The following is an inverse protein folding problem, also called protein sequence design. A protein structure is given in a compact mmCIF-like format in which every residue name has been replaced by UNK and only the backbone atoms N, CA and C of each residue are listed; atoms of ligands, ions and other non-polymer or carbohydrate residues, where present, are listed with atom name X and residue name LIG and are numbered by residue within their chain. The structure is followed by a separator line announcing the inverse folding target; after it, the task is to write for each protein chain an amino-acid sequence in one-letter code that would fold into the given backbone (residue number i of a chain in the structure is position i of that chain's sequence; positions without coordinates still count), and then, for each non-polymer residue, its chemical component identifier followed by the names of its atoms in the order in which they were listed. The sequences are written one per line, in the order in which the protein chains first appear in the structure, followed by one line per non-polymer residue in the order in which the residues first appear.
data_IF_578457813975
#
_entry.id   IF_578457813975
#
_cell.length_a   1.000
_cell.length_b   1.000
_cell.length_c   1.000
_cell.angle_alpha   90.00
_cell.angle_beta   90.00
_cell.angle_gamma   90.00
#
_symmetry.space_group_name_H-M   'P 1'
#
loop_
_entity.id
_entity.type
_entity.pdbx_description
1 polymer ?
#
# COMPACT_ATOMS: atom_id res chain seq x y z
N UNK A 1 19.50 -21.62 -13.22
CA UNK A 1 19.53 -20.23 -13.29
C UNK A 1 18.08 -19.84 -12.87
N UNK A 2 18.33 -18.69 -12.01
CA UNK A 2 16.87 -18.20 -11.57
C UNK A 2 16.15 -17.81 -12.67
N UNK A 3 14.65 -17.77 -12.42
CA UNK A 3 13.94 -17.64 -13.23
C UNK A 3 13.36 -16.33 -13.65
N UNK A 4 13.20 -16.19 -14.59
CA UNK A 4 13.07 -14.38 -15.79
C UNK A 4 12.36 -13.31 -14.11
N UNK A 5 10.87 -14.30 -13.65
CA UNK A 5 10.55 -13.24 -12.71
C UNK A 5 11.14 -13.12 -11.55
N UNK A 6 12.50 -14.11 -10.74
CA UNK A 6 12.85 -13.74 -9.99
C UNK A 6 13.94 -13.03 -10.06
N UNK A 7 14.76 -12.73 -11.41
CA UNK A 7 15.35 -11.75 -11.77
C UNK A 7 14.42 -10.61 -11.48
N UNK A 8 13.46 -10.29 -12.04
CA UNK A 8 13.35 -9.04 -11.99
C UNK A 8 12.85 -8.46 -10.60
N UNK A 9 12.42 -9.45 -9.58
CA UNK A 9 11.67 -8.88 -8.90
C UNK A 9 13.12 -9.00 -7.42
N UNK A 10 14.13 -9.33 -7.70
CA UNK A 10 15.61 -9.11 -7.32
C UNK A 10 15.85 -7.75 -7.27
N UNK A 11 15.74 -7.54 -8.74
CA UNK A 11 16.13 -6.00 -8.99
C UNK A 11 15.14 -4.94 -8.55
N UNK A 12 14.12 -5.03 -8.40
CA UNK A 12 12.99 -4.12 -8.49
C UNK A 12 13.75 -3.93 -6.63
N UNK A 13 13.90 -5.47 -5.56
CA UNK A 13 14.03 -4.92 -4.51
C UNK A 13 15.41 -4.07 -4.17
N UNK A 14 16.03 -4.35 -4.95
CA UNK A 14 17.43 -3.75 -5.11
C UNK A 14 17.32 -2.13 -4.96
N UNK A 15 16.30 -1.63 -5.71
CA UNK A 15 16.02 -0.31 -6.66
C UNK A 15 15.28 0.23 -5.02
N UNK A 16 14.59 -0.29 -4.49
CA UNK A 16 13.61 -0.12 -3.16
C UNK A 16 14.21 0.18 -2.44
N UNK A 17 15.25 -0.38 -1.99
CA UNK A 17 16.10 -0.60 -0.72
C UNK A 17 16.88 0.55 -0.94
N UNK A 18 17.40 0.59 -1.66
CA UNK A 18 18.51 1.93 -2.45
C UNK A 18 17.76 3.22 -2.19
N UNK A 19 16.13 3.31 -2.26
CA UNK A 19 15.31 4.45 -2.34
C UNK A 19 15.02 4.86 -0.89
N UNK A 20 14.62 3.57 -0.03
CA UNK A 20 14.44 3.75 1.25
C UNK A 20 15.59 3.69 2.15
N UNK A 21 16.82 3.31 1.91
CA UNK A 21 17.43 3.84 3.05
C UNK A 21 18.03 5.03 2.72
N UNK A 22 18.42 6.05 1.23
CA UNK A 22 18.51 7.21 1.28
C UNK A 22 17.25 8.15 1.76
N UNK A 23 15.78 7.82 1.82
CA UNK A 23 15.34 8.69 2.19
C UNK A 23 14.00 8.96 2.91
N UNK A 24 14.51 7.62 3.78
CA UNK A 24 13.66 7.25 4.76
C UNK A 24 14.29 7.26 6.00
N UNK A 25 14.44 7.93 7.01
CA UNK A 25 15.59 8.25 7.94
C UNK A 25 15.15 7.08 9.37
N UNK A 26 14.04 6.55 9.48
CA UNK A 26 14.04 5.54 10.29
C UNK A 26 14.28 3.68 9.37
N UNK A 27 14.70 3.46 8.35
CA UNK A 27 14.80 2.82 7.24
C UNK A 27 16.24 2.70 7.05
N UNK A 28 17.17 4.04 7.43
CA UNK A 28 18.32 4.03 7.22
C UNK A 28 19.00 3.72 8.91
N UNK A 29 18.08 3.91 9.93
CA UNK A 29 18.69 3.86 11.21
C UNK A 29 18.52 1.73 11.61
N UNK A 30 17.66 1.52 10.53
CA UNK A 30 17.43 -0.09 10.99
C UNK A 30 18.64 -0.54 10.40
N UNK A 31 18.89 -0.09 9.36
CA UNK A 31 20.11 -0.91 8.27
C UNK A 31 21.67 -0.82 9.33
N UNK A 32 21.22 0.45 9.65
CA UNK A 32 22.60 0.92 10.52
C UNK A 32 23.26 0.08 11.64
N UNK A 33 21.79 0.01 12.37
CA UNK A 33 22.00 -0.86 13.53
C UNK A 33 22.10 -2.00 13.39
N UNK A 34 21.74 -2.51 12.25
CA UNK A 34 21.38 -4.28 11.86
C UNK A 34 23.29 -4.38 10.87
N UNK A 35 23.86 -3.44 11.10
CA UNK A 35 25.09 -3.20 10.71
C UNK A 35 24.79 -4.13 8.61
N UNK A 36 24.38 -3.60 8.21
CA UNK A 36 23.92 -4.34 6.98
C UNK A 36 23.56 -3.08 6.02
N UNK A 37 24.47 -3.28 4.55
CA UNK A 37 24.34 -2.00 3.70
C UNK A 37 23.39 -2.45 2.53
N UNK A 38 22.68 -1.61 2.02
CA UNK A 38 21.80 -1.26 1.19
C UNK A 38 22.28 -2.12 -0.07
N UNK A 39 23.64 -2.33 -0.85
CA UNK A 39 24.02 -3.02 -1.75
C UNK A 39 24.66 -4.27 -1.41
N UNK A 40 24.11 -4.69 -0.02
CA UNK A 40 24.49 -6.04 0.25
C UNK A 40 23.30 -6.71 -0.04
N UNK A 41 21.73 -5.83 0.12
CA UNK A 41 20.65 -6.95 -0.49
C UNK A 41 20.36 -7.13 -1.87
N UNK A 42 20.67 -7.90 -2.48
CA UNK A 42 20.67 -8.12 -3.93
C UNK A 42 19.79 -8.90 -4.03
N UNK A 43 18.99 -9.84 -3.56
CA UNK A 43 17.89 -10.69 -3.40
C UNK A 43 16.95 -10.63 -2.40
N UNK A 44 15.67 -11.33 -2.58
CA UNK A 44 14.80 -11.16 -1.25
C UNK A 44 15.24 -11.94 0.00
N UNK A 45 15.83 -13.32 -0.58
CA UNK A 45 16.52 -13.94 0.43
C UNK A 45 17.38 -13.01 1.45
N UNK A 46 17.84 -12.12 1.30
CA UNK A 46 18.89 -11.17 1.47
C UNK A 46 18.09 -10.28 2.61
N UNK A 47 16.90 -10.16 2.83
CA UNK A 47 15.97 -9.71 3.82
C UNK A 47 16.15 -10.55 5.13
N UNK A 48 16.34 -11.59 5.03
CA UNK A 48 16.79 -12.05 6.44
C UNK A 48 17.95 -11.71 7.14
N UNK A 49 18.29 -10.81 6.67
CA UNK A 49 19.14 -10.19 7.56
C UNK A 49 19.18 -8.67 7.95
N UNK A 50 18.03 -8.42 7.62
CA UNK A 50 17.22 -6.60 8.07
C UNK A 50 15.91 -7.44 9.08
N UNK A 51 16.56 -6.61 10.34
CA UNK A 51 15.61 -6.83 11.46
C UNK A 51 14.00 -6.65 11.20
N UNK A 52 13.12 -7.21 11.15
CA UNK A 52 11.58 -7.04 11.09
C UNK A 52 11.06 -6.19 12.18
N UNK A 53 10.35 -5.13 11.61
CA UNK A 53 9.92 -4.20 12.80
C UNK A 53 8.18 -4.22 12.77
N UNK A 54 8.29 -4.98 14.29
CA UNK A 54 6.50 -5.31 14.76
C UNK A 54 5.69 -3.63 14.35
N UNK A 55 4.34 -4.15 14.42
CA UNK A 55 3.34 -3.37 14.12
C UNK A 55 3.45 -2.24 15.15
N UNK A 56 3.22 -2.89 16.64
CA UNK A 56 3.92 -1.79 18.30
C UNK A 56 4.90 -0.97 17.90
N UNK A 57 6.43 -1.99 17.27
CA UNK A 57 7.00 -1.06 16.88
C UNK A 57 6.69 0.61 16.55
N UNK A 58 6.38 0.23 15.35
CA UNK A 58 6.13 1.35 14.22
C UNK A 58 5.01 1.91 14.47
N UNK A 59 3.60 1.79 16.17
CA UNK A 59 2.98 2.58 16.39
C UNK A 59 3.68 3.24 17.22
N UNK A 60 4.60 3.02 17.80
CA UNK A 60 5.62 3.66 18.77
C UNK A 60 6.56 4.71 17.90
N UNK A 61 7.30 4.30 17.24
CA UNK A 61 8.28 5.15 16.57
C UNK A 61 7.57 6.65 15.92
N UNK A 62 6.11 6.37 15.41
CA UNK A 62 5.15 7.40 14.77
C UNK A 62 4.62 8.27 15.85
N UNK A 63 4.23 8.01 17.24
CA UNK A 63 4.32 8.77 18.21
C UNK A 63 5.12 9.57 18.39
N UNK A 64 6.83 8.82 18.67
CA UNK A 64 8.36 9.53 18.91
C UNK A 64 8.36 10.51 17.44
N UNK A 65 7.88 10.40 16.58
CA UNK A 65 8.54 11.36 15.35
C UNK A 65 7.01 11.14 14.57
N UNK A 66 5.92 12.06 14.77
CA UNK A 66 4.69 12.25 14.28
C UNK A 66 5.11 12.84 12.53
N UNK A 67 4.37 12.27 12.07
CA UNK A 67 3.34 11.35 12.00
C UNK A 67 3.65 9.95 11.42
N UNK A 68 4.98 9.91 10.82
CA UNK A 68 5.26 8.88 9.61
C UNK A 68 6.39 8.35 10.44
N UNK A 69 6.89 8.44 11.85
CA UNK A 69 7.80 7.37 12.65
C UNK A 69 9.31 7.57 11.42
N UNK A 70 9.12 8.81 11.02
CA UNK A 70 10.47 8.35 9.86
C UNK A 70 10.64 7.91 8.54
N UNK A 71 9.43 6.63 8.32
CA UNK A 71 9.67 6.22 7.57
C UNK A 71 8.77 6.94 6.13
N UNK A 72 8.40 7.63 5.66
CA UNK A 72 8.33 8.51 4.70
C UNK A 72 9.65 8.73 3.58
N UNK A 73 9.77 8.16 3.07
CA UNK A 73 10.71 8.20 1.74
C UNK A 73 10.10 9.25 0.00
N UNK A 74 9.26 9.81 0.58
CA UNK A 74 8.68 10.89 -0.61
C UNK A 74 8.35 11.79 0.23
N UNK A 75 8.37 12.91 -0.56
CA UNK A 75 7.71 14.27 -0.25
C UNK A 75 6.65 14.61 -0.41
N UNK A 76 6.36 15.51 0.90
CA UNK A 76 4.64 15.06 2.06
C UNK A 76 4.06 16.05 0.86
N UNK A 77 4.26 17.00 0.35
CA UNK A 77 3.64 17.27 -1.15
C UNK A 77 3.11 16.70 -2.41
N UNK A 78 3.47 15.34 -2.23
CA UNK A 78 3.13 14.65 -3.37
C UNK A 78 2.07 13.26 -2.46
N UNK A 79 2.00 13.28 -1.22
CA UNK A 79 0.72 12.29 -0.77
C UNK A 79 -0.27 12.97 -1.26
N UNK A 80 -1.55 11.83 -1.63
CA UNK A 80 -2.90 12.33 -2.31
C UNK A 80 -3.44 11.91 -0.87
N UNK A 81 -3.37 11.00 -0.17
CA UNK A 81 -3.90 10.30 1.23
C UNK A 81 -3.38 10.18 2.73
N UNK A 82 -4.00 10.22 3.81
CA UNK A 82 -3.52 10.06 4.51
C UNK A 82 -4.29 8.95 5.63
N UNK A 83 -4.37 8.06 5.56
CA UNK A 83 -5.05 6.84 6.05
C UNK A 83 -4.75 6.50 7.58
N UNK A 84 -5.69 5.88 8.53
CA UNK A 84 -5.53 5.96 9.59
C UNK A 84 -6.19 4.46 9.93
N UNK A 85 -5.79 3.14 10.12
CA UNK A 85 -5.33 1.65 10.49
C UNK A 85 -5.82 1.39 12.02
N UNK A 86 -6.46 0.62 12.02
CA UNK A 86 -6.70 0.32 13.33
C UNK A 86 -5.13 0.05 13.98
N UNK A 87 -5.12 0.54 15.13
CA UNK A 87 -3.84 0.39 16.34
C UNK A 87 -3.02 1.66 16.82
N UNK A 88 -3.14 2.74 16.86
CA UNK A 88 -4.06 3.62 15.11
C UNK A 88 -2.57 3.98 15.24
N UNK A 89 -1.98 3.78 13.42
CA UNK A 89 -1.02 3.91 12.26
C UNK A 89 -1.35 4.56 11.78
N UNK A 90 -0.58 5.76 11.27
CA UNK A 90 -0.63 6.60 10.01
C UNK A 90 -0.18 5.78 8.72
N UNK A 91 -0.91 5.76 7.94
CA UNK A 91 -0.52 5.39 6.45
C UNK A 91 -0.69 6.34 5.11
N UNK A 92 0.67 6.88 4.92
CA UNK A 92 0.62 7.57 3.57
C UNK A 92 0.21 6.98 2.24
N UNK A 93 -0.36 7.77 1.51
CA UNK A 93 -0.46 6.88 -0.54
C UNK A 93 -0.07 7.94 -0.69
N UNK A 94 0.89 7.85 -1.27
CA UNK A 94 1.18 8.81 -3.08
C UNK A 94 0.45 9.04 -4.43
N UNK A 95 0.49 9.93 -5.09
CA UNK A 95 -0.03 10.11 -5.79
C UNK A 95 -0.25 8.94 -7.18
N UNK A 96 0.88 8.12 -7.50
CA UNK A 96 1.33 6.98 -7.78
C UNK A 96 0.64 6.25 -7.90
N UNK A 97 -0.49 5.43 -9.09
CA UNK A 97 -1.59 4.54 -9.65
C UNK A 97 -1.07 3.31 -9.45
N UNK A 98 -0.20 2.70 -9.35
CA UNK A 98 0.70 1.71 -9.39
C UNK A 98 -0.10 0.42 -8.44
N UNK A 99 -0.87 1.40 -7.23
CA UNK A 99 -2.23 0.39 -6.47
C UNK A 99 -3.20 -0.46 -7.15
N UNK A 100 -3.74 1.15 -7.73
CA UNK A 100 -4.91 1.12 -8.85
C UNK A 100 -4.64 0.29 -9.42
N UNK A 101 -3.17 0.03 -10.44
CA UNK A 101 -3.22 -0.73 -11.21
C UNK A 101 -3.06 -2.43 -11.11
N UNK A 102 -2.25 -2.72 -9.86
CA UNK A 102 -2.67 -4.26 -9.54
C UNK A 102 -3.98 -4.90 -9.23
N UNK A 103 -4.48 -3.44 -8.33
CA UNK A 103 -6.29 -3.85 -8.14
C UNK A 103 -6.69 -4.26 -9.43
N UNK A 104 -6.84 -3.47 -10.17
CA UNK A 104 -7.35 -3.61 -11.30
C UNK A 104 -7.06 -5.03 -12.15
N UNK A 105 -5.92 -5.43 -12.15
CA UNK A 105 -5.89 -6.90 -12.31
C UNK A 105 -6.46 -7.51 -11.97
N UNK A 106 -6.56 -7.72 -10.28
CA UNK A 106 -6.95 -8.30 -9.48
C UNK A 106 -8.26 -8.32 -9.65
N UNK A 107 -9.26 -7.71 -10.03
CA UNK A 107 -10.47 -7.32 -10.05
C UNK A 107 -10.55 -7.88 -11.48
N UNK A 108 -9.84 -8.17 -12.71
CA UNK A 108 -10.05 -9.01 -14.34
C UNK A 108 -10.39 -10.04 -14.10
N UNK A 109 -9.12 -10.46 -13.03
CA UNK A 109 -8.85 -12.16 -12.74
C UNK A 109 -10.07 -12.39 -12.53
N UNK A 110 -11.19 -11.64 -10.87
CA UNK A 110 -12.12 -12.07 -10.32
C UNK A 110 -13.07 -12.17 -11.29
N UNK A 111 -13.42 -11.43 -12.41
CA UNK A 111 -13.84 -11.74 -13.48
C UNK A 111 -14.91 -10.49 -13.86
N UNK A 112 -14.55 -9.54 -13.14
CA UNK A 112 -15.07 -8.02 -13.65
C UNK A 112 -15.05 -7.76 -14.93
N UNK A 113 -15.92 -7.10 -15.70
CA UNK A 113 -15.71 -6.53 -17.33
C UNK A 113 -16.02 -5.19 -17.34
N UNK A 114 -15.34 -4.56 -18.09
CA UNK A 114 -15.20 -3.05 -18.70
C UNK A 114 -16.95 -2.55 -18.92
N UNK A 115 -17.75 -1.78 -18.15
CA UNK A 115 -19.00 -1.17 -18.22
C UNK A 115 -19.86 -1.86 -17.17
N UNK A 116 -19.51 -2.67 -16.52
CA UNK A 116 -20.16 -3.11 -14.97
C UNK A 116 -20.36 -2.17 -14.28
N UNK A 117 -21.57 -2.27 -13.50
CA UNK A 117 -21.39 -1.48 -11.76
C UNK A 117 -21.43 -2.37 -10.79
N UNK A 118 -20.20 -1.91 -10.26
CA UNK A 118 -19.86 -2.69 -8.67
C UNK A 118 -20.99 -1.81 -7.52
N UNK A 119 -21.20 -2.03 -6.93
CA UNK A 119 -21.50 -1.67 -5.03
C UNK A 119 -20.29 -2.14 -4.72
N UNK A 120 -19.48 -0.55 -3.94
CA UNK A 120 -18.69 -0.87 -2.97
C UNK A 120 -19.10 -0.68 -1.47
N UNK A 121 -19.05 -1.97 -0.90
CA UNK A 121 -19.54 -1.27 0.62
C UNK A 121 -18.47 -1.47 1.81
N UNK A 122 -17.28 -0.57 1.59
CA UNK A 122 -16.36 -1.29 2.49
C UNK A 122 -16.27 0.81 2.35
N UNK A 123 -15.66 1.09 3.58
CA UNK A 123 -15.41 2.38 4.18
C UNK A 123 -14.71 2.82 3.57
N UNK A 124 -14.88 4.23 3.28
CA UNK A 124 -14.26 5.26 2.83
C UNK A 124 -13.79 6.46 3.55
N UNK A 125 -13.98 6.07 5.25
CA UNK A 125 -13.58 6.96 6.11
C UNK A 125 -12.13 7.00 5.79
N UNK A 126 -11.63 6.80 7.02
CA UNK A 126 -10.19 6.88 7.50
C UNK A 126 -9.43 5.15 7.24
N UNK A 127 -10.30 4.42 6.76
CA UNK A 127 -9.46 3.38 6.06
C UNK A 127 -9.59 3.45 4.48
N UNK A 128 -8.12 2.79 3.89
CA UNK A 128 -7.41 2.88 2.74
C UNK A 128 -8.94 1.99 1.76
N UNK A 129 -9.46 0.79 2.56
CA UNK A 129 -10.31 0.09 1.83
C UNK A 129 -11.32 0.35 0.65
N UNK A 130 -12.19 1.27 1.36
CA UNK A 130 -13.10 1.48 -0.29
C UNK A 130 -12.53 2.34 -1.25
N UNK A 131 -11.74 2.98 -0.91
CA UNK A 131 -10.99 3.66 -1.64
C UNK A 131 -10.26 3.29 -2.22
N UNK A 132 -9.10 1.94 -2.47
CA UNK A 132 -8.42 1.45 -3.10
C UNK A 132 -9.42 0.54 -4.20
N UNK A 133 -10.21 -0.09 -3.65
CA UNK A 133 -10.92 -0.84 -4.11
C UNK A 133 -11.62 0.20 -5.38
N UNK A 134 -11.75 1.26 -5.21
CA UNK A 134 -12.68 2.16 -6.17
C UNK A 134 -11.68 2.09 -7.28
N UNK A 135 -10.84 2.22 -6.71
CA UNK A 135 -9.05 2.69 -7.96
C UNK A 135 -8.87 1.61 -8.76
N UNK A 136 -8.98 0.81 -8.39
CA UNK A 136 -8.72 -0.29 -8.86
C UNK A 136 -9.89 -1.04 -10.26
N UNK A 137 -11.52 -0.88 -9.83
CA UNK A 137 -12.62 -0.84 -10.25
C UNK A 137 -12.92 0.12 -11.57
N UNK A 138 -12.38 1.84 -11.49
CA UNK A 138 -12.56 2.52 -12.29
C UNK A 138 -11.57 2.00 -12.93
N UNK A 139 -10.55 1.56 -12.47
CA UNK A 139 -8.89 1.54 -13.33
C UNK A 139 -9.44 0.09 -14.27
N UNK A 140 -10.33 -0.97 -13.95
CA UNK A 140 -10.76 -1.91 -14.73
C UNK A 140 -11.68 -1.69 -15.68
N UNK A 141 -12.07 -0.14 -16.08
CA UNK A 141 -13.79 0.01 -16.61
C UNK A 141 -15.11 0.01 -16.20
N UNK A 142 -15.06 -0.28 -14.55
CA UNK A 142 -16.07 -0.50 -13.65
C UNK A 142 -16.59 0.79 -13.43
N UNK A 143 -17.95 0.57 -13.51
CA UNK A 143 -18.57 1.77 -12.23
C UNK A 143 -19.03 1.75 -11.23
N UNK A 144 -18.27 2.59 -10.16
CA UNK A 144 -18.37 2.31 -8.97
C UNK A 144 -19.81 2.74 -8.30
N UNK A 145 -20.73 2.44 -7.46
CA UNK A 145 -21.40 3.06 -6.32
C UNK A 145 -21.10 3.00 -4.76
N UNK A 146 -20.74 4.42 -4.76
CA UNK A 146 -19.76 4.07 -3.26
C UNK A 146 -20.62 4.27 -2.01
N UNK A 147 -21.49 2.88 -1.56
CA UNK A 147 -22.36 2.76 -0.68
C UNK A 147 -21.50 2.60 0.32
N UNK A 148 -20.47 2.35 0.97
CA UNK A 148 -19.99 2.82 2.30
C UNK A 148 -20.32 1.17 3.41
N UNK A 149 -20.29 1.89 4.66
CA UNK A 149 -20.59 0.88 5.63
C UNK A 149 -21.77 1.93 6.00
N UNK A 150 -22.50 0.74 6.60
CA UNK A 150 -23.79 1.82 7.99
C UNK A 150 -25.44 1.48 7.22
N UNK A 151 -25.14 1.68 6.06
CA UNK A 151 -26.78 2.19 4.91
C UNK A 151 -27.20 0.82 4.09
N UNK A 152 -27.60 -0.09 5.19
CA UNK A 152 -27.28 -1.61 4.60
C UNK A 152 -29.07 -1.22 3.61
N UNK A 153 -30.03 -0.56 4.47
CA UNK A 153 -31.10 -0.53 2.97
C UNK A 153 -31.17 -0.06 2.01
N UNK A 154 -30.23 1.25 2.03
CA UNK A 154 -29.95 1.78 0.55
C UNK A 154 -29.00 0.98 0.09
N UNK A 155 -28.17 -0.25 0.41
CA UNK A 155 -27.48 -0.81 -0.50
C UNK A 155 -27.67 -2.05 -1.02
N UNK A 156 -29.13 -2.98 -0.15
CA UNK A 156 -29.78 -3.57 -0.69
C UNK A 156 -31.13 -2.91 -2.41
N UNK A 157 -31.38 -1.66 -1.57
CA UNK A 157 -31.88 -1.03 -3.10
C UNK A 157 -31.33 -0.58 -4.09
N UNK A 158 -30.42 -0.41 -3.98
CA UNK A 158 -28.81 0.03 -5.08
C UNK A 158 -28.66 -1.54 -5.87
N UNK A 159 -28.97 -2.74 -5.13
CA UNK A 159 -28.65 -3.62 -6.11
C UNK A 159 -29.65 -4.23 -6.58
N UNK A 160 -31.28 -3.59 -6.60
CA UNK A 160 -31.99 -4.43 -7.07
C UNK A 160 -32.71 -3.28 -8.06
N UNK A 161 -32.05 -2.47 -8.29
CA UNK A 161 -32.50 -1.24 -9.59
C UNK A 161 -31.73 -1.43 -10.61
#
# INVERSE_FOLDING_TARGET
MPSPKRTFLDRELAHLVKHAYANAPAVKRIFDDAGVKPTEIKRVADLARVPVTPKDRLIQMQRESPPFGGFLAADPQRLKHIYLSPGPLFEPQGADRALDQVAAEIFRIAGFKRGEIALNTLSYHLSPGGWLLEGGLQRAGVCVVPGGVGNTELQVRTRSE
#
